data_IF_880888749768
#
_entry.id   IF_880888749768
#
_cell.length_a   1.000
_cell.length_b   1.000
_cell.length_c   1.000
_cell.angle_alpha   90.00
_cell.angle_beta   90.00
_cell.angle_gamma   90.00
#
_symmetry.space_group_name_H-M   'P 1'
#
loop_
_entity.id
_entity.type
_entity.pdbx_description
1 polymer ?
#
# COMPACT_ATOMS: atom_id res chain seq x y z
N UNK A 1 19.59 10.22 44.44
CA UNK A 1 18.00 11.16 43.88
C UNK A 1 18.59 11.43 42.82
N UNK A 2 18.92 11.20 41.75
CA UNK A 2 18.07 9.98 40.82
C UNK A 2 17.51 10.68 39.32
N UNK A 3 18.54 10.87 38.15
CA UNK A 3 17.82 10.65 36.81
C UNK A 3 17.06 11.97 35.96
N UNK A 4 17.87 12.40 35.49
CA UNK A 4 17.13 13.65 34.26
C UNK A 4 18.37 13.17 33.06
N UNK A 5 18.62 12.24 32.70
CA UNK A 5 19.48 12.12 31.37
C UNK A 5 19.23 11.36 30.02
N UNK A 6 17.65 12.47 29.70
CA UNK A 6 17.13 11.69 28.28
C UNK A 6 16.84 12.93 27.66
N UNK A 7 17.40 14.20 27.29
CA UNK A 7 17.24 14.63 26.04
C UNK A 7 18.29 15.45 25.51
N UNK A 8 19.07 15.23 24.61
CA UNK A 8 19.74 16.02 23.74
C UNK A 8 20.46 14.93 22.21
N UNK A 9 20.53 13.74 22.58
CA UNK A 9 20.94 12.78 21.56
C UNK A 9 20.51 12.93 20.20
N UNK A 10 18.93 13.46 19.89
CA UNK A 10 18.39 13.11 18.64
C UNK A 10 18.67 14.18 17.74
N UNK A 11 19.83 14.94 17.65
CA UNK A 11 20.11 15.88 16.79
C UNK A 11 21.56 15.71 16.13
N UNK A 12 22.14 14.49 17.03
CA UNK A 12 23.81 14.77 16.25
C UNK A 12 23.54 13.87 14.92
N UNK A 13 23.58 15.03 14.37
CA UNK A 13 23.36 14.80 12.80
C UNK A 13 24.90 14.59 12.76
N UNK A 14 25.87 14.12 12.43
CA UNK A 14 27.19 13.83 12.06
C UNK A 14 27.61 14.56 10.61
N UNK A 15 27.53 15.13 10.36
CA UNK A 15 28.44 16.35 9.00
C UNK A 15 28.88 15.33 8.88
N UNK A 16 29.49 14.25 8.16
CA UNK A 16 30.79 13.24 7.28
C UNK A 16 31.37 14.44 6.30
N UNK A 17 32.36 15.58 7.06
CA UNK A 17 32.97 16.12 6.29
C UNK A 17 33.98 14.86 5.21
N UNK A 18 33.87 15.15 4.24
CA UNK A 18 34.57 13.96 3.66
C UNK A 18 35.69 14.55 2.94
N UNK A 19 36.65 14.21 3.84
CA UNK A 19 38.21 15.12 3.74
C UNK A 19 38.68 14.65 2.00
N UNK A 20 38.83 15.46 1.26
CA UNK A 20 39.55 15.73 0.08
C UNK A 20 41.27 15.66 0.30
N UNK A 21 41.85 14.75 0.28
CA UNK A 21 43.30 14.41 0.40
C UNK A 21 43.40 15.85 -0.27
N UNK A 22 44.36 16.19 0.97
CA UNK A 22 45.55 17.64 0.26
C UNK A 22 46.49 17.31 -1.23
N UNK A 23 45.85 17.76 -2.51
CA UNK A 23 46.66 17.49 -3.40
C UNK A 23 46.71 19.27 -3.99
N UNK A 24 47.51 19.99 -3.13
CA UNK A 24 47.71 21.14 -3.88
C UNK A 24 46.90 22.43 -4.65
N UNK A 25 46.03 22.64 -4.00
CA UNK A 25 44.92 23.34 -4.32
C UNK A 25 45.12 24.83 -5.16
N UNK A 26 45.46 25.10 -7.03
CA UNK A 26 45.37 27.03 -6.79
C UNK A 26 43.92 27.41 -6.38
N UNK A 27 43.97 28.49 -5.68
CA UNK A 27 43.05 29.14 -4.91
C UNK A 27 41.85 29.48 -5.59
N UNK A 28 41.46 29.16 -6.50
CA UNK A 28 40.72 29.59 -7.75
C UNK A 28 39.45 28.34 -7.68
N UNK A 29 40.17 27.13 -7.45
CA UNK A 29 38.98 26.07 -7.49
C UNK A 29 38.16 25.77 -6.34
N UNK A 30 38.81 26.26 -5.08
CA UNK A 30 38.13 25.72 -3.61
C UNK A 30 36.83 27.05 -3.73
N UNK A 31 37.07 28.18 -4.14
CA UNK A 31 36.36 29.10 -4.15
C UNK A 31 34.78 28.59 -5.75
N UNK A 32 35.46 27.74 -6.67
CA UNK A 32 34.19 27.38 -7.62
C UNK A 32 33.79 25.89 -6.76
N UNK A 33 34.24 25.57 -6.14
CA UNK A 33 33.37 23.94 -5.25
C UNK A 33 32.60 25.04 -4.62
N UNK A 34 33.15 25.89 -3.23
CA UNK A 34 32.27 26.94 -2.48
C UNK A 34 30.88 27.37 -2.88
N UNK A 35 31.16 27.99 -4.25
CA UNK A 35 30.23 28.61 -4.64
C UNK A 35 28.65 27.74 -6.01
N UNK A 36 29.64 26.34 -6.24
CA UNK A 36 28.53 25.53 -6.72
C UNK A 36 27.83 25.02 -5.56
N UNK A 37 28.20 24.33 -4.35
CA UNK A 37 27.70 24.01 -3.32
C UNK A 37 26.36 25.21 -2.71
N UNK A 38 26.99 26.30 -2.69
CA UNK A 38 26.19 27.62 -1.94
C UNK A 38 24.93 27.63 -3.51
N UNK A 39 25.49 26.91 -4.71
CA UNK A 39 24.28 27.44 -5.81
C UNK A 39 22.83 26.44 -5.77
N UNK A 40 23.78 25.04 -6.00
CA UNK A 40 23.01 23.98 -5.42
C UNK A 40 21.98 24.26 -4.27
N UNK A 41 22.49 24.60 -3.37
CA UNK A 41 21.42 24.70 -1.95
C UNK A 41 20.44 25.99 -2.15
N UNK A 42 20.81 27.13 -2.97
CA UNK A 42 19.94 27.84 -2.99
C UNK A 42 18.78 27.62 -3.75
N UNK A 43 19.79 26.72 -5.05
CA UNK A 43 18.55 26.11 -6.06
C UNK A 43 17.49 24.85 -5.33
N UNK A 44 17.90 24.35 -4.42
CA UNK A 44 17.26 22.78 -3.52
C UNK A 44 16.28 24.19 -2.55
N UNK A 45 16.37 25.10 -1.97
CA UNK A 45 15.88 25.99 -1.31
C UNK A 45 14.74 26.13 -2.41
N UNK A 46 14.90 26.93 -3.53
CA UNK A 46 14.02 27.72 -4.52
C UNK A 46 12.88 26.81 -4.65
N UNK A 47 13.24 25.79 -4.75
CA UNK A 47 12.04 24.73 -5.37
C UNK A 47 11.81 24.50 -3.98
N UNK A 48 11.50 24.30 -2.69
CA UNK A 48 10.44 24.40 -2.02
C UNK A 48 9.94 25.98 -0.63
N UNK A 49 10.59 26.72 -1.40
CA UNK A 49 10.35 28.21 -0.51
C UNK A 49 9.09 28.76 -1.28
N UNK A 50 7.87 28.08 -0.92
CA UNK A 50 6.89 29.31 -1.10
C UNK A 50 6.96 30.64 0.07
N UNK A 51 6.81 31.49 0.01
CA UNK A 51 6.94 32.81 0.51
C UNK A 51 5.73 32.51 1.38
N UNK A 52 5.71 33.43 2.70
CA UNK A 52 4.94 33.17 3.76
C UNK A 52 3.60 33.43 3.63
N UNK A 53 2.99 34.64 2.84
CA UNK A 53 1.81 34.70 1.96
C UNK A 53 1.04 33.69 1.01
N UNK A 54 2.18 33.35 0.36
CA UNK A 54 1.28 31.96 -0.55
C UNK A 54 1.31 30.93 0.46
N UNK A 55 2.19 30.31 1.43
CA UNK A 55 2.17 29.24 1.93
C UNK A 55 1.00 29.57 2.82
N UNK A 56 0.55 30.70 3.79
CA UNK A 56 -0.72 30.65 4.07
C UNK A 56 -1.77 30.49 4.01
N UNK A 57 -2.10 30.88 2.35
CA UNK A 57 -3.25 30.61 1.50
C UNK A 57 -3.34 29.47 1.11
N UNK A 58 -1.95 28.35 0.71
CA UNK A 58 -2.54 27.62 0.69
C UNK A 58 -2.77 26.49 1.81
N UNK A 59 -2.30 27.09 3.17
CA UNK A 59 -3.00 26.22 4.14
C UNK A 59 -4.12 26.80 4.69
N UNK A 60 -4.55 28.25 4.17
CA UNK A 60 -6.07 27.90 4.43
C UNK A 60 -7.20 27.35 3.50
N UNK A 61 -6.42 26.65 2.30
CA UNK A 61 -7.32 26.05 1.67
C UNK A 61 -6.59 24.35 1.42
N UNK A 62 -5.98 24.27 1.96
CA UNK A 62 -5.72 23.18 2.50
C UNK A 62 -6.58 22.33 3.33
N UNK A 63 -6.95 21.10 2.64
CA UNK A 63 -8.19 20.27 2.94
C UNK A 63 -7.09 18.73 3.12
N UNK A 64 -7.00 17.99 4.22
CA UNK A 64 -6.57 16.29 4.31
C UNK A 64 -7.92 15.83 3.93
N UNK A 65 -7.36 14.65 2.86
CA UNK A 65 -8.08 13.84 2.20
C UNK A 65 -8.63 13.18 3.64
N UNK A 66 -9.89 12.93 3.97
CA UNK A 66 -10.61 11.63 4.64
C UNK A 66 -11.03 11.12 3.85
N UNK A 67 -10.33 9.71 3.93
CA UNK A 67 -11.27 7.91 3.09
C UNK A 67 -11.82 8.01 4.40
N UNK A 68 -13.15 7.54 3.74
CA UNK A 68 -14.67 7.49 4.46
C UNK A 68 -14.58 5.75 4.21
N UNK A 69 -13.91 5.28 3.72
CA UNK A 69 -14.05 3.72 3.35
C UNK A 69 -14.85 3.76 2.04
N UNK A 70 -15.58 4.12 1.21
CA UNK A 70 -15.73 4.52 0.19
C UNK A 70 -14.84 4.01 -1.56
N UNK A 71 -13.75 4.11 -1.22
CA UNK A 71 -12.90 3.62 -2.41
C UNK A 71 -13.67 2.09 -3.20
N UNK A 72 -14.29 1.03 -2.51
CA UNK A 72 -14.95 0.03 -3.19
C UNK A 72 -15.88 0.86 -4.59
N UNK A 73 -16.97 2.23 -4.07
CA UNK A 73 -17.69 2.78 -5.01
C UNK A 73 -17.23 3.45 -6.19
N UNK A 74 -15.67 3.85 -6.06
CA UNK A 74 -15.40 3.89 -7.58
C UNK A 74 -14.80 3.12 -8.50
N UNK A 75 -14.52 1.11 -7.97
CA UNK A 75 -14.17 0.67 -8.59
C UNK A 75 -15.82 0.16 -9.71
N UNK A 76 -15.80 0.12 -10.97
CA UNK A 76 -16.89 -0.57 -11.43
C UNK A 76 -16.37 -2.16 -11.68
N UNK A 77 -17.37 -2.48 -11.20
CA UNK A 77 -17.37 -4.36 -11.99
C UNK A 77 -18.75 -4.90 -12.65
N UNK A 78 -18.43 -5.17 -13.57
CA UNK A 78 -17.23 -6.54 -13.09
C UNK A 78 -15.90 -5.45 -13.88
N UNK A 79 -14.96 -6.09 -13.25
CA UNK A 79 -13.24 -5.59 -13.73
C UNK A 79 -12.78 -5.72 -14.97
N UNK A 80 -12.87 -4.53 -15.44
CA UNK A 80 -12.11 -4.79 -17.34
C UNK A 80 -13.02 -4.27 -18.16
N UNK A 81 -14.30 -4.09 -17.83
CA UNK A 81 -15.50 -3.75 -18.95
C UNK A 81 -15.28 -2.17 -19.69
N UNK A 82 -13.90 -1.66 -19.20
CA UNK A 82 -14.04 -0.34 -19.48
C UNK A 82 -13.19 -0.13 -21.67
N UNK A 83 -14.32 0.35 -22.08
CA UNK A 83 -13.57 0.48 -23.58
C UNK A 83 -12.18 0.82 -23.13
N UNK A 84 -10.76 0.38 -23.38
CA UNK A 84 -9.40 0.76 -23.24
C UNK A 84 -9.37 0.75 -25.20
N UNK A 85 -9.35 1.93 -25.48
CA UNK A 85 -8.97 2.17 -26.96
C UNK A 85 -7.56 2.02 -26.97
N UNK A 86 -7.20 1.06 -26.51
CA UNK A 86 -5.59 1.26 -26.99
C UNK A 86 -5.23 0.27 -28.11
N UNK A 87 -4.86 0.35 -29.34
CA UNK A 87 -4.43 -0.11 -30.40
C UNK A 87 -3.72 -1.47 -30.66
N UNK A 88 -3.69 -2.08 -30.03
CA UNK A 88 -3.22 -3.64 -30.00
C UNK A 88 -2.92 -5.18 -29.38
N UNK A 89 -4.09 -4.86 -28.27
CA UNK A 89 -4.76 -5.96 -27.40
C UNK A 89 -5.99 -6.75 -27.68
N UNK A 90 -5.22 -7.78 -28.43
CA UNK A 90 -5.74 -8.82 -28.84
C UNK A 90 -7.47 -9.27 -28.44
N UNK A 91 -8.56 -10.02 -28.56
CA UNK A 91 -9.36 -10.46 -27.92
C UNK A 91 -9.10 -11.71 -27.08
N UNK A 92 -8.60 -11.36 -25.68
CA UNK A 92 -8.38 -12.23 -24.86
C UNK A 92 -7.19 -11.98 -24.42
N UNK A 93 -7.63 -12.07 -22.65
CA UNK A 93 -6.35 -11.74 -21.77
C UNK A 93 -5.80 -10.55 -21.00
N UNK A 94 -7.46 -9.43 -21.19
CA UNK A 94 -6.87 -8.07 -20.22
C UNK A 94 -6.33 -8.39 -18.61
N UNK A 95 -5.36 -8.50 -18.43
CA UNK A 95 -4.77 -8.91 -16.71
C UNK A 95 -5.23 -7.27 -16.05
N UNK A 96 -5.56 -7.50 -14.82
CA UNK A 96 -5.64 -5.83 -14.54
C UNK A 96 -4.24 -5.20 -13.95
N UNK A 97 -4.70 -3.98 -14.58
CA UNK A 97 -2.76 -3.45 -13.84
C UNK A 97 -2.77 -3.40 -12.43
N UNK A 98 -1.31 -3.48 -12.10
CA UNK A 98 -0.81 -3.10 -11.09
C UNK A 98 -2.04 -2.37 -9.94
N UNK A 99 -1.94 -1.38 -10.42
CA UNK A 99 -2.41 -0.13 -9.60
C UNK A 99 -3.49 -0.50 -9.75
N UNK A 100 -4.45 -0.86 -10.51
CA UNK A 100 -6.21 -1.26 -10.51
C UNK A 100 -5.94 -2.50 -9.56
N UNK A 101 -5.13 -3.47 -9.38
CA UNK A 101 -5.02 -4.51 -8.63
C UNK A 101 -5.34 -4.12 -6.96
N UNK A 102 -4.08 -3.00 -6.94
CA UNK A 102 -4.09 -2.37 -5.42
C UNK A 102 -5.18 -1.78 -4.98
N UNK A 103 -6.02 -1.08 -5.81
CA UNK A 103 -6.81 -0.12 -5.08
C UNK A 103 -8.58 -1.29 -4.83
N UNK A 104 -8.39 -2.51 -5.81
CA UNK A 104 -9.67 -3.32 -5.74
C UNK A 104 -9.23 -4.04 -3.62
N UNK A 105 -7.96 -4.37 -3.51
CA UNK A 105 -7.48 -4.69 -2.20
C UNK A 105 -7.54 -3.67 -1.31
N UNK A 106 -7.24 -2.30 -1.37
CA UNK A 106 -7.21 -1.02 -0.58
C UNK A 106 -8.97 -1.10 -0.35
N UNK A 107 -9.49 -1.58 -1.44
CA UNK A 107 -11.21 -0.89 -1.38
C UNK A 107 -11.54 -2.40 -0.04
N UNK A 108 -11.47 -3.65 0.10
CA UNK A 108 -11.55 -4.60 0.57
C UNK A 108 -10.93 -4.61 2.21
N UNK A 109 -9.95 -3.75 1.91
CA UNK A 109 -9.18 -3.46 3.61
C UNK A 109 -9.88 -2.29 4.08
N UNK A 110 -10.43 -1.32 3.51
CA UNK A 110 -11.32 -0.20 3.85
C UNK A 110 -12.64 -0.79 4.62
N UNK A 111 -13.06 -1.20 3.65
CA UNK A 111 -14.53 -2.00 4.54
C UNK A 111 -14.11 -3.02 5.34
N UNK A 112 -13.28 -3.80 5.43
CA UNK A 112 -12.56 -4.26 7.18
C UNK A 112 -12.63 -3.71 8.04
N UNK A 113 -11.34 -2.36 8.02
CA UNK A 113 -11.22 -1.37 8.87
C UNK A 113 -12.59 -0.60 9.22
N UNK A 114 -13.30 -0.69 8.70
CA UNK A 114 -14.44 0.45 8.69
C UNK A 114 -15.45 -0.53 9.42
N UNK A 115 -15.29 -2.15 9.78
CA UNK A 115 -15.94 -2.50 9.98
C UNK A 115 -17.67 -2.97 9.25
N UNK A 116 -17.18 -2.87 8.06
CA UNK A 116 -18.40 -2.39 6.91
C UNK A 116 -18.19 -4.61 6.23
N UNK A 117 -18.29 -5.13 7.16
CA UNK A 117 -17.79 -7.17 7.11
C UNK A 117 -19.20 -7.25 5.55
N UNK A 118 -19.98 -7.14 5.49
CA UNK A 118 -21.19 -7.67 5.11
C UNK A 118 -20.81 -6.78 2.94
N UNK A 119 -20.73 -5.82 3.08
CA UNK A 119 -20.67 -5.08 2.09
C UNK A 119 -18.75 -5.52 1.53
N UNK A 120 -17.70 -5.90 2.68
CA UNK A 120 -16.70 -6.53 1.78
C UNK A 120 -16.87 -7.59 1.56
N UNK A 121 -17.51 -8.34 1.73
CA UNK A 121 -17.88 -10.10 1.18
C UNK A 121 -18.52 -9.78 0.31
N UNK A 122 -19.64 -8.92 -0.11
CA UNK A 122 -19.98 -9.04 -1.30
C UNK A 122 -19.53 -8.35 -2.48
N UNK A 123 -18.55 -7.19 -2.21
CA UNK A 123 -17.41 -6.67 -2.49
C UNK A 123 -16.56 -7.87 -3.08
N UNK A 124 -15.85 -8.30 -2.28
CA UNK A 124 -14.71 -9.28 -2.94
C UNK A 124 -15.60 -10.72 -3.84
N UNK A 125 -16.60 -11.11 -3.12
CA UNK A 125 -17.43 -12.24 -4.02
C UNK A 125 -17.71 -11.57 -5.63
N UNK A 126 -18.25 -10.74 -5.54
CA UNK A 126 -18.15 -9.76 -7.22
C UNK A 126 -16.63 -9.62 -8.18
N UNK A 127 -15.78 -9.09 -7.33
CA UNK A 127 -14.91 -9.14 -7.63
C UNK A 127 -14.12 -10.55 -7.84
N UNK A 128 -14.02 -11.97 -7.42
CA UNK A 128 -13.38 -12.79 -7.74
C UNK A 128 -14.22 -13.57 -8.84
N UNK A 129 -15.84 -13.50 -8.56
CA UNK A 129 -16.82 -14.06 -9.58
C UNK A 129 -16.49 -13.53 -11.03
N UNK A 130 -16.49 -12.40 -11.19
CA UNK A 130 -15.76 -11.51 -12.11
C UNK A 130 -14.42 -12.26 -13.05
N UNK A 131 -13.50 -12.37 -11.85
CA UNK A 131 -12.00 -13.12 -12.25
C UNK A 131 -12.13 -14.69 -12.54
N UNK A 132 -13.12 -15.14 -12.90
CA UNK A 132 -13.39 -16.39 -12.86
C UNK A 132 -14.67 -16.85 -14.00
N UNK A 133 -15.26 -15.63 -14.41
CA UNK A 133 -15.77 -15.97 -15.44
C UNK A 133 -15.36 -15.87 -16.53
N UNK A 134 -15.88 -16.64 -18.16
CA UNK A 134 -14.91 -16.85 -19.67
C UNK A 134 -14.98 -15.71 -19.84
N UNK A 135 -13.05 -15.57 -19.86
CA UNK A 135 -12.44 -14.27 -20.27
C UNK A 135 -11.79 -13.63 -19.12
N UNK A 136 -12.06 -14.28 -17.77
CA UNK A 136 -11.52 -13.07 -17.00
C UNK A 136 -10.08 -14.08 -16.38
N UNK A 137 -10.08 -15.48 -16.85
CA UNK A 137 -9.13 -16.40 -16.52
C UNK A 137 -7.53 -15.72 -16.86
N UNK A 138 -6.91 -15.09 -15.61
CA UNK A 138 -5.51 -14.58 -15.51
C UNK A 138 -6.16 -13.42 -15.14
N UNK A 139 -7.45 -12.04 -14.84
CA UNK A 139 -7.35 -11.00 -14.58
C UNK A 139 -7.10 -10.44 -13.41
N UNK A 140 -7.17 -11.32 -12.66
CA UNK A 140 -6.12 -11.02 -10.65
C UNK A 140 -5.00 -12.13 -10.94
N UNK A 141 -3.57 -11.92 -10.22
CA UNK A 141 -2.84 -12.52 -10.32
C UNK A 141 -3.39 -13.16 -8.77
N UNK A 142 -2.55 -14.52 -8.43
CA UNK A 142 -2.45 -14.93 -7.37
C UNK A 142 -2.30 -14.53 -5.80
N UNK A 143 -1.21 -13.65 -5.60
CA UNK A 143 -0.93 -13.19 -4.47
C UNK A 143 -2.53 -12.35 -4.26
N UNK A 144 -2.94 -11.14 -5.08
CA UNK A 144 -4.10 -10.43 -5.12
C UNK A 144 -5.36 -11.27 -5.06
N UNK A 145 -5.18 -12.71 -5.22
CA UNK A 145 -6.69 -13.39 -5.29
C UNK A 145 -6.56 -13.65 -4.09
N UNK A 146 -5.21 -14.39 -3.29
CA UNK A 146 -5.02 -14.93 -2.27
C UNK A 146 -5.73 -14.07 -0.79
N UNK A 147 -4.86 -12.29 -1.11
CA UNK A 147 -5.43 -11.88 0.03
C UNK A 147 -6.64 -11.20 -0.17
N UNK A 148 -7.83 -11.11 -1.11
CA UNK A 148 -9.27 -11.07 -1.38
C UNK A 148 -9.66 -12.13 -0.14
N UNK A 149 -9.28 -13.42 -0.59
CA UNK A 149 -10.06 -14.72 -0.11
C UNK A 149 -9.74 -14.78 1.37
N UNK A 150 -8.59 -14.14 1.67
CA UNK A 150 -8.52 -13.65 3.29
C UNK A 150 -8.87 -12.90 3.83
N UNK A 151 -9.45 -11.86 3.41
CA UNK A 151 -10.53 -10.77 3.60
C UNK A 151 -11.75 -10.94 3.83
N UNK A 152 -11.84 -12.25 2.58
CA UNK A 152 -13.61 -12.70 2.76
C UNK A 152 -13.49 -13.64 4.04
N UNK A 153 -12.77 -14.39 3.97
CA UNK A 153 -13.15 -15.65 5.38
C UNK A 153 -12.88 -14.41 6.60
N UNK A 154 -11.79 -13.80 6.63
CA UNK A 154 -12.17 -12.70 7.75
C UNK A 154 -13.46 -11.81 8.11
N UNK A 155 -13.74 -11.48 7.30
CA UNK A 155 -15.26 -10.63 7.15
C UNK A 155 -16.62 -11.63 7.47
N UNK A 156 -15.98 -13.10 7.19
CA UNK A 156 -17.53 -13.53 7.14
C UNK A 156 -17.13 -14.28 8.70
N UNK A 157 -16.08 -14.47 9.28
CA UNK A 157 -16.01 -15.00 10.80
C UNK A 157 -16.61 -13.67 11.83
N UNK A 158 -16.20 -12.47 11.29
CA UNK A 158 -16.67 -11.21 11.72
C UNK A 158 -18.34 -11.40 11.86
N UNK A 159 -18.55 -11.53 10.65
CA UNK A 159 -20.04 -11.73 10.82
C UNK A 159 -20.86 -12.81 11.50
N UNK A 160 -20.39 -13.65 11.77
CA UNK A 160 -21.03 -14.82 12.11
C UNK A 160 -20.87 -14.54 13.48
N UNK A 161 -19.43 -13.98 14.57
CA UNK A 161 -19.21 -13.72 15.50
C UNK A 161 -20.12 -12.61 16.05
N UNK A 162 -20.56 -11.68 15.63
CA UNK A 162 -21.49 -10.47 15.45
C UNK A 162 -22.73 -11.39 15.53
N UNK A 163 -23.32 -12.26 15.03
CA UNK A 163 -24.19 -12.82 15.43
C UNK A 163 -25.11 -13.54 16.34
N UNK A 164 -23.79 -14.22 16.85
CA UNK A 164 -23.65 -15.64 18.10
C UNK A 164 -23.07 -14.69 19.48
N UNK A 165 -22.82 -13.12 19.46
CA UNK A 165 -22.40 -12.57 20.70
C UNK A 165 -21.19 -12.41 20.98
N UNK A 166 -20.15 -13.50 20.45
CA UNK A 166 -18.80 -13.75 20.98
C UNK A 166 -18.06 -12.55 20.15
N UNK A 167 -17.49 -12.04 21.74
CA UNK A 167 -16.61 -10.98 21.59
C UNK A 167 -15.31 -11.66 20.93
N UNK A 168 -14.28 -10.76 20.22
CA UNK A 168 -13.39 -10.95 19.31
C UNK A 168 -12.05 -11.28 19.81
N UNK A 169 -11.99 -12.46 19.74
CA UNK A 169 -10.02 -12.93 19.38
C UNK A 169 -9.67 -13.15 18.15
N UNK A 170 -8.87 -12.19 17.93
CA UNK A 170 -8.25 -11.93 16.55
C UNK A 170 -7.59 -13.14 16.04
N UNK A 171 -6.92 -13.91 17.02
CA UNK A 171 -5.87 -15.00 16.64
C UNK A 171 -6.78 -16.16 16.57
N UNK A 172 -8.69 -16.45 16.43
CA UNK A 172 -8.76 -17.74 15.74
C UNK A 172 -8.99 -18.06 14.45
N UNK A 173 -9.18 -16.95 14.06
CA UNK A 173 -9.70 -16.95 12.13
C UNK A 173 -8.36 -17.23 11.61
N UNK A 174 -6.87 -16.76 11.92
CA UNK A 174 -5.55 -16.84 11.43
C UNK A 174 -4.90 -18.43 11.62
N UNK A 175 -5.55 -19.15 12.88
CA UNK A 175 -5.38 -20.00 13.03
C UNK A 175 -5.95 -21.35 12.26
N UNK A 176 -7.36 -21.45 12.27
CA UNK A 176 -8.19 -22.50 11.37
C UNK A 176 -7.38 -22.03 9.52
N UNK A 177 -7.28 -20.84 8.99
CA UNK A 177 -6.48 -21.10 7.48
C UNK A 177 -5.27 -21.41 7.88
N UNK A 178 -4.58 -21.80 8.56
CA UNK A 178 -3.38 -21.73 8.61
C UNK A 178 -3.07 -23.37 8.77
N UNK A 179 -4.27 -24.18 9.95
CA UNK A 179 -4.56 -25.60 9.81
C UNK A 179 -5.00 -25.77 8.90
N UNK A 180 -5.69 -25.65 7.73
CA UNK A 180 -6.56 -26.08 6.75
C UNK A 180 -5.11 -26.11 5.51
N UNK A 181 -4.17 -25.09 5.27
CA UNK A 181 -3.39 -24.97 4.92
C UNK A 181 -1.61 -26.10 5.24
N UNK A 182 -1.70 -26.22 6.27
CA UNK A 182 -1.44 -27.36 6.82
C UNK A 182 -1.53 -28.91 6.52
N UNK A 183 -2.96 -29.16 6.42
CA UNK A 183 -3.33 -30.05 6.14
C UNK A 183 -3.25 -31.14 4.37
N UNK A 184 -3.60 -29.80 4.18
CA UNK A 184 -3.32 -29.65 2.30
C UNK A 184 -2.24 -30.44 1.77
N UNK A 185 -0.85 -29.65 2.92
CA UNK A 185 0.61 -29.95 2.06
C UNK A 185 0.72 -30.74 2.94
N UNK A 186 0.33 -31.91 3.67
CA UNK A 186 0.78 -32.78 4.11
C UNK A 186 -0.20 -34.39 3.38
N UNK A 187 -0.89 -33.76 2.82
CA UNK A 187 -2.01 -35.17 2.02
C UNK A 187 -1.01 -34.84 0.55
N UNK A 188 -0.69 -33.69 0.16
CA UNK A 188 0.50 -33.58 -1.60
C UNK A 188 1.59 -34.32 -1.13
N UNK A 189 1.78 -34.53 0.27
CA UNK A 189 3.27 -34.96 0.55
C UNK A 189 3.26 -36.68 0.36
N UNK A 190 1.56 -36.88 1.04
CA UNK A 190 1.45 -38.50 0.85
C UNK A 190 1.00 -39.12 -0.78
N UNK A 191 0.97 -38.25 -1.26
CA UNK A 191 0.60 -38.57 -2.56
C UNK A 191 1.82 -38.69 -3.50
N UNK A 192 2.67 -37.85 -3.36
CA UNK A 192 4.04 -37.95 -3.44
C UNK A 192 4.78 -38.69 -3.21
N UNK A 193 4.27 -39.62 -2.44
CA UNK A 193 5.51 -40.94 -1.87
C UNK A 193 5.11 -42.88 -2.11
N UNK A 194 3.62 -42.54 -2.70
CA UNK A 194 3.49 -44.04 -3.75
C UNK A 194 3.29 -43.50 -5.44
#
# INVERSE_FOLDING_TARGET
MGDNDMDSGLLNISLSDSEGEEGQADIDTAAAAAAADAQQQQSRADRTALSEPAFQALRATYRPKVENGEIWRTISLPLGSAPRDEPGSGPGQQKLSKPEAQEVVHAAEELYFFGRFVEAVQFVRGVLLAASSDGGEGLLDDETRALLQYYETRCAARIAAAATGAESGDDAAAAAVQERAGEQRLEKRKVSLL
#
